data_IF_783242725213
#
_entry.id   IF_783242725213
#
_cell.length_a   1.000
_cell.length_b   1.000
_cell.length_c   1.000
_cell.angle_alpha   90.00
_cell.angle_beta   90.00
_cell.angle_gamma   90.00
#
_symmetry.space_group_name_H-M   'P 1'
#
loop_
_entity.id
_entity.type
_entity.pdbx_description
1 polymer ?
#
# COMPACT_ATOMS: atom_id res chain seq x y z
N UNK A 1 -17.43 16.33 11.83
CA UNK A 1 -16.70 15.89 12.64
C UNK A 1 -15.78 16.25 12.65
N UNK A 2 -14.90 17.14 13.43
CA UNK A 2 -13.63 17.22 13.71
C UNK A 2 -12.84 16.87 14.62
N UNK A 3 -13.68 15.94 15.45
CA UNK A 3 -13.18 15.66 16.83
C UNK A 3 -13.08 14.43 17.05
N UNK A 4 -11.70 13.66 17.23
CA UNK A 4 -11.99 12.66 17.58
C UNK A 4 -12.62 11.63 18.84
N UNK A 5 -13.20 12.46 19.81
CA UNK A 5 -13.94 12.20 20.49
C UNK A 5 -15.48 11.45 19.71
N UNK A 6 -15.96 11.92 18.65
CA UNK A 6 -17.60 11.68 17.78
C UNK A 6 -16.42 10.71 16.81
N UNK A 7 -15.41 10.40 16.37
CA UNK A 7 -14.98 9.44 15.81
C UNK A 7 -15.04 8.12 16.31
N UNK A 8 -14.49 7.96 17.40
CA UNK A 8 -14.26 7.33 18.17
C UNK A 8 -15.47 6.31 18.16
N UNK A 9 -16.18 7.12 19.16
CA UNK A 9 -17.82 6.77 19.22
C UNK A 9 -18.63 5.89 18.12
N UNK A 10 -18.51 6.86 16.46
CA UNK A 10 -18.34 6.25 15.65
C UNK A 10 -18.21 4.79 15.02
N UNK A 11 -16.62 4.82 15.55
CA UNK A 11 -16.42 3.61 14.82
C UNK A 11 -16.93 2.23 15.76
N UNK A 12 -17.14 2.67 17.22
CA UNK A 12 -17.15 1.32 18.34
C UNK A 12 -18.92 1.15 17.93
N UNK A 13 -19.76 2.30 17.48
CA UNK A 13 -21.03 2.20 16.79
C UNK A 13 -21.44 1.17 15.63
N UNK A 14 -20.63 1.58 14.96
CA UNK A 14 -20.03 0.41 13.75
C UNK A 14 -19.34 -1.07 14.35
N UNK A 15 -19.61 -1.11 15.49
CA UNK A 15 -18.72 -2.59 15.80
C UNK A 15 -16.86 -2.94 15.28
N UNK A 16 -16.50 -1.58 15.26
CA UNK A 16 -15.19 -1.68 15.16
C UNK A 16 -13.92 -2.10 16.77
N UNK A 17 -13.31 -2.91 16.25
CA UNK A 17 -12.11 -3.44 17.62
C UNK A 17 -11.78 -2.36 18.23
N UNK A 18 -12.01 -1.22 19.61
CA UNK A 18 -11.67 -0.14 19.80
C UNK A 18 -11.62 -0.96 21.73
N UNK A 19 -10.28 -1.34 21.68
CA UNK A 19 -10.22 -1.08 23.74
C UNK A 19 -9.57 0.10 24.00
N UNK A 20 -9.74 -0.14 25.37
CA UNK A 20 -9.50 1.31 26.33
C UNK A 20 -7.64 2.19 25.98
N UNK A 21 -7.13 0.96 26.06
CA UNK A 21 -5.67 1.24 25.41
C UNK A 21 -5.66 1.83 24.24
N UNK A 22 -5.96 1.45 23.23
CA UNK A 22 -6.31 2.42 21.45
C UNK A 22 -6.53 3.46 21.67
N UNK A 23 -8.01 3.44 22.16
CA UNK A 23 -8.75 4.98 22.89
C UNK A 23 -8.00 5.51 23.19
N UNK A 24 -7.38 5.62 24.35
CA UNK A 24 -6.57 6.61 25.05
C UNK A 24 -5.42 7.12 23.71
N UNK A 25 -4.45 5.74 23.15
CA UNK A 25 -3.73 6.50 22.46
C UNK A 25 -4.20 7.24 21.22
N UNK A 26 -4.80 7.02 20.62
CA UNK A 26 -5.66 7.91 19.54
C UNK A 26 -5.99 9.44 20.09
N UNK A 27 -6.55 9.59 21.36
CA UNK A 27 -6.83 10.18 22.04
C UNK A 27 -5.22 10.95 22.21
N UNK A 28 -4.15 9.95 22.57
CA UNK A 28 -2.88 11.12 23.05
C UNK A 28 -2.21 11.35 21.68
N UNK A 29 -2.41 10.80 20.97
CA UNK A 29 -1.44 11.26 19.81
C UNK A 29 -1.99 11.94 18.49
N UNK A 30 -1.76 13.23 18.50
CA UNK A 30 -2.39 13.71 17.85
C UNK A 30 -2.32 14.08 16.22
N UNK A 31 -2.88 13.76 15.29
CA UNK A 31 -3.00 13.66 13.81
C UNK A 31 -2.40 14.24 13.09
N UNK A 32 -2.88 15.91 13.75
CA UNK A 32 -2.21 17.13 13.00
C UNK A 32 -1.03 17.36 13.53
N UNK A 33 0.24 16.86 14.26
CA UNK A 33 1.70 16.61 14.45
C UNK A 33 2.16 16.05 13.46
N UNK A 34 1.53 15.07 12.71
CA UNK A 34 1.95 14.34 11.27
C UNK A 34 1.69 14.52 10.02
N UNK A 35 0.34 15.27 10.08
CA UNK A 35 0.03 16.30 8.73
C UNK A 35 -0.51 17.46 8.98
N UNK A 36 0.47 18.14 7.76
CA UNK A 36 0.03 19.55 8.07
C UNK A 36 -1.20 20.27 7.88
N UNK A 37 -1.82 19.85 6.96
CA UNK A 37 -2.88 20.07 6.05
C UNK A 37 -3.76 19.09 5.99
N UNK A 38 -5.17 18.96 6.00
CA UNK A 38 -6.27 18.10 5.83
C UNK A 38 -6.46 16.84 6.49
N UNK A 39 -5.63 17.02 7.51
CA UNK A 39 -6.12 16.38 8.81
C UNK A 39 -7.20 15.75 9.15
N UNK A 40 -8.60 16.85 8.94
CA UNK A 40 -9.35 17.17 9.36
C UNK A 40 -10.25 15.82 8.46
N UNK A 41 -9.90 15.43 7.24
CA UNK A 41 -10.73 14.13 6.53
C UNK A 41 -9.90 12.50 7.76
N UNK A 42 -9.48 12.72 8.34
CA UNK A 42 -8.93 11.53 9.38
C UNK A 42 -10.21 11.66 10.39
N UNK A 43 -11.00 12.86 11.04
CA UNK A 43 -11.79 12.48 11.86
C UNK A 43 -13.22 12.62 10.88
N UNK A 44 -13.47 12.22 9.81
CA UNK A 44 -14.28 11.75 9.09
C UNK A 44 -13.84 10.37 8.45
N UNK A 45 -12.82 9.64 9.33
CA UNK A 45 -12.71 8.45 8.79
C UNK A 45 -12.18 7.86 7.28
N UNK A 46 -11.52 9.12 6.75
CA UNK A 46 -10.39 8.60 5.64
C UNK A 46 -9.06 8.82 5.93
N UNK A 47 -8.28 8.38 4.68
CA UNK A 47 -6.94 8.29 4.71
C UNK A 47 -6.70 9.76 4.83
N UNK A 48 -5.20 10.07 5.26
CA UNK A 48 -5.02 11.59 5.07
C UNK A 48 -3.41 11.37 4.37
N UNK A 49 -3.32 12.67 3.25
CA UNK A 49 -2.26 12.94 2.84
C UNK A 49 -1.01 13.51 3.27
N UNK A 50 -0.06 12.96 4.16
CA UNK A 50 1.14 13.37 4.66
C UNK A 50 2.25 14.12 3.98
N UNK A 51 2.39 13.63 2.67
CA UNK A 51 3.45 14.36 2.15
C UNK A 51 3.30 14.20 0.68
N UNK A 52 3.65 14.74 -0.78
CA UNK A 52 3.47 14.52 -1.76
C UNK A 52 5.44 14.05 -2.28
N UNK A 53 5.71 13.42 -2.86
CA UNK A 53 7.02 13.17 -3.53
C UNK A 53 7.45 13.97 -4.52
N UNK A 54 8.66 14.01 -4.51
CA UNK A 54 9.17 14.73 -5.81
C UNK A 54 8.66 14.52 -6.87
N UNK A 55 8.07 13.15 -7.46
CA UNK A 55 7.73 12.86 -8.73
C UNK A 55 6.36 13.06 -8.64
N UNK A 56 5.51 13.30 -7.40
CA UNK A 56 4.53 13.56 -7.96
C UNK A 56 3.67 12.89 -7.24
N UNK A 57 4.07 11.66 -6.09
CA UNK A 57 3.00 10.59 -5.51
C UNK A 57 3.17 11.00 -4.32
N UNK A 58 1.31 11.06 -4.25
CA UNK A 58 1.02 11.42 -2.84
C UNK A 58 0.75 10.11 -2.09
N UNK A 59 1.68 10.20 -0.40
CA UNK A 59 1.70 9.27 0.52
C UNK A 59 0.69 9.84 1.48
N UNK A 60 0.20 8.60 1.81
CA UNK A 60 -1.09 8.78 2.89
C UNK A 60 -1.01 7.63 4.13
N UNK A 61 -1.28 8.39 5.19
CA UNK A 61 -1.47 7.69 6.35
C UNK A 61 -3.51 7.22 6.10
N UNK A 62 -3.88 5.58 6.94
CA UNK A 62 -4.65 5.00 6.85
C UNK A 62 -5.39 5.55 7.56
N UNK A 63 -7.04 4.92 6.77
CA UNK A 63 -7.78 5.86 8.11
C UNK A 63 -7.99 4.63 9.29
N UNK A 64 -8.37 5.75 9.65
CA UNK A 64 -8.54 5.56 11.94
C UNK A 64 -9.37 4.11 11.66
N UNK A 65 -10.28 3.77 10.88
CA UNK A 65 -11.25 2.27 11.27
C UNK A 65 -10.34 1.04 10.60
N UNK A 66 -9.10 1.27 9.69
CA UNK A 66 -8.37 0.33 9.14
C UNK A 66 -7.19 0.27 10.20
N UNK A 67 -6.54 1.29 10.62
CA UNK A 67 -5.74 1.76 11.82
C UNK A 67 -5.90 0.84 12.82
N UNK A 68 -7.31 0.73 13.37
CA UNK A 68 -8.44 0.04 14.61
C UNK A 68 -8.15 -1.72 14.20
N UNK A 69 -8.20 -1.50 13.05
CA UNK A 69 -8.64 -3.54 12.44
C UNK A 69 -6.91 -3.71 12.84
N UNK A 70 -6.36 -2.69 11.78
CA UNK A 70 -4.74 -3.66 12.02
C UNK A 70 -4.02 -3.85 13.53
N UNK A 71 -4.73 -2.84 13.98
CA UNK A 71 -3.62 -2.96 15.82
C UNK A 71 -4.60 -3.96 16.74
N UNK A 72 -5.91 -3.70 16.49
CA UNK A 72 -6.46 -5.27 16.78
C UNK A 72 -5.90 -6.15 16.42
N UNK A 73 -5.44 -6.51 15.36
CA UNK A 73 -5.08 -8.16 14.61
C UNK A 73 -3.85 -8.00 14.83
N UNK A 74 -3.32 -7.41 15.31
CA UNK A 74 -1.48 -6.99 15.56
C UNK A 74 -1.08 -7.69 17.03
N UNK A 75 -2.48 -8.29 17.83
CA UNK A 75 -2.73 -8.23 19.11
C UNK A 75 -1.10 -7.74 20.15
N UNK A 76 -1.20 -6.49 20.32
CA UNK A 76 0.25 -5.63 21.02
C UNK A 76 0.12 -5.47 22.86
N UNK A 77 1.04 -5.93 22.82
CA UNK A 77 1.50 -6.04 24.55
C UNK A 77 2.25 -5.38 24.59
N UNK A 78 2.43 -4.77 25.72
CA UNK A 78 3.58 -3.70 26.51
C UNK A 78 5.05 -4.25 26.15
N UNK A 79 6.17 -3.88 26.59
CA UNK A 79 7.53 -4.17 26.08
C UNK A 79 7.67 -4.87 24.66
N UNK A 80 7.03 -5.27 24.48
CA UNK A 80 6.90 -6.13 22.64
C UNK A 80 7.78 -5.02 21.75
N UNK A 81 8.36 -6.16 20.74
CA UNK A 81 9.21 -5.22 19.71
C UNK A 81 8.59 -5.63 18.38
N UNK A 82 8.47 -4.23 18.29
CA UNK A 82 7.34 -4.40 16.71
C UNK A 82 8.03 -3.75 15.21
N UNK A 83 8.25 -4.27 14.41
CA UNK A 83 8.41 -4.52 12.81
C UNK A 83 7.76 -3.32 12.04
N UNK A 84 7.98 -2.09 11.93
CA UNK A 84 6.92 -1.88 10.77
C UNK A 84 7.57 -1.45 9.62
N UNK A 85 6.83 -2.41 8.42
CA UNK A 85 7.55 -2.35 7.16
C UNK A 85 6.46 -1.05 6.38
N UNK A 86 7.37 -0.45 6.10
CA UNK A 86 6.61 1.58 5.36
C UNK A 86 6.23 2.37 6.81
N UNK A 87 6.76 3.97 6.89
CA UNK A 87 6.84 4.52 7.76
C UNK A 87 5.35 5.32 7.93
N UNK A 88 4.71 5.43 7.03
CA UNK A 88 3.61 5.99 6.84
C UNK A 88 2.90 7.52 7.97
N UNK A 89 4.73 8.02 7.51
CA UNK A 89 4.69 9.01 8.29
C UNK A 89 4.90 9.38 9.82
N UNK A 90 5.11 8.07 10.47
CA UNK A 90 5.47 7.90 11.44
C UNK A 90 3.70 7.69 12.55
N UNK A 91 3.07 8.07 12.34
CA UNK A 91 1.59 8.19 13.39
C UNK A 91 1.65 7.04 13.88
N UNK A 92 1.11 5.84 13.15
CA UNK A 92 1.40 4.47 13.41
C UNK A 92 1.91 3.73 14.16
N UNK A 93 3.74 4.50 14.40
CA UNK A 93 4.84 3.92 15.66
C UNK A 93 4.68 4.58 16.37
N UNK A 94 3.79 6.32 16.70
CA UNK A 94 3.56 6.83 17.36
C UNK A 94 2.36 6.27 18.41
N UNK A 95 1.37 5.67 17.55
CA UNK A 95 0.35 5.12 18.07
C UNK A 95 0.72 3.53 19.15
N UNK A 96 1.56 2.82 18.40
CA UNK A 96 2.20 2.04 19.02
C UNK A 96 2.77 2.03 20.19
N UNK A 97 3.92 3.07 20.18
CA UNK A 97 4.82 3.80 21.14
C UNK A 97 3.79 3.80 22.79
N UNK A 98 2.20 4.51 22.47
CA UNK A 98 1.63 4.63 23.79
C UNK A 98 0.93 3.00 24.11
N UNK A 99 1.00 1.88 23.22
CA UNK A 99 0.49 0.61 23.33
C UNK A 99 1.97 -0.24 24.11
N UNK A 100 3.20 0.08 23.42
CA UNK A 100 4.38 -0.93 24.19
C UNK A 100 4.52 -0.49 25.18
N UNK A 101 4.54 0.94 26.04
CA UNK A 101 5.48 1.58 26.91
C UNK A 101 6.61 2.12 26.98
N UNK A 102 7.28 2.04 28.29
CA UNK A 102 8.57 2.31 27.99
C UNK A 102 9.69 1.22 27.10
N UNK A 103 9.22 0.03 27.49
CA UNK A 103 10.16 -0.94 27.48
C UNK A 103 10.17 -1.53 26.23
N UNK A 104 8.66 -0.79 25.35
CA UNK A 104 8.72 -0.98 23.57
C UNK A 104 9.83 -0.21 22.86
N UNK A 105 10.08 -1.15 21.55
CA UNK A 105 10.88 -1.02 21.01
C UNK A 105 10.01 -0.89 19.22
N UNK A 106 10.01 0.10 18.78
CA UNK A 106 9.42 0.07 17.37
C UNK A 106 10.88 0.47 16.46
N UNK A 107 10.77 -0.62 15.62
CA UNK A 107 11.70 -0.49 14.47
C UNK A 107 11.03 0.10 12.85
N UNK A 108 11.27 0.69 12.32
CA UNK A 108 10.97 1.18 10.74
C UNK A 108 11.59 0.99 9.87
N UNK A 109 11.30 0.15 9.02
CA UNK A 109 12.17 -0.12 7.41
C UNK A 109 11.45 0.76 6.69
N UNK A 110 11.96 1.82 6.30
CA UNK A 110 11.10 2.98 4.90
C UNK A 110 12.01 2.50 3.96
N UNK A 111 11.75 1.72 2.88
CA UNK A 111 12.46 2.24 1.59
C UNK A 111 12.67 3.33 0.75
N UNK A 112 11.94 4.24 0.66
CA UNK A 112 11.47 5.36 0.10
C UNK A 112 12.87 6.75 0.45
N UNK A 113 13.13 7.44 0.21
CA UNK A 113 14.73 8.39 1.04
C UNK A 113 13.61 9.40 1.62
N UNK A 114 12.74 9.96 0.51
CA UNK A 114 12.00 10.99 1.02
C UNK A 114 11.10 11.11 2.14
N UNK A 115 10.44 9.80 2.13
CA UNK A 115 9.59 9.69 3.21
C UNK A 115 10.32 9.09 4.22
N UNK A 116 11.10 8.18 4.25
CA UNK A 116 12.45 8.08 6.07
C UNK A 116 12.67 9.44 5.99
N UNK A 117 12.90 10.42 5.18
CA UNK A 117 13.52 11.89 6.01
C UNK A 117 12.23 12.46 6.22
N UNK A 118 11.14 12.23 5.90
CA UNK A 118 10.11 13.03 6.44
C UNK A 118 9.89 12.53 7.65
N UNK A 119 9.52 11.06 7.77
CA UNK A 119 9.41 10.44 8.95
C UNK A 119 10.32 10.51 10.03
N UNK A 120 11.41 10.47 9.80
CA UNK A 120 12.63 11.05 10.62
C UNK A 120 12.66 12.36 11.28
N UNK A 121 11.74 13.46 10.56
CA UNK A 121 11.86 14.63 10.84
C UNK A 121 10.32 14.54 11.90
N UNK A 122 9.43 14.26 11.53
CA UNK A 122 8.60 14.11 12.00
C UNK A 122 8.38 13.70 13.34
N UNK A 123 9.33 12.35 13.55
CA UNK A 123 9.53 11.78 14.85
C UNK A 123 10.77 12.37 15.67
N UNK A 124 11.26 12.83 15.47
CA UNK A 124 11.99 14.11 15.99
C UNK A 124 11.56 14.97 16.91
N UNK A 125 10.52 15.51 16.72
CA UNK A 125 9.40 16.24 17.26
C UNK A 125 8.55 15.57 18.28
N UNK A 126 7.87 14.29 18.06
CA UNK A 126 7.56 13.09 18.60
C UNK A 126 8.25 12.66 20.34
N UNK A 127 7.50 12.93 21.55
CA UNK A 127 8.05 12.64 22.47
C UNK A 127 7.56 10.91 22.94
N UNK A 128 8.58 9.82 22.79
CA UNK A 128 8.35 8.98 22.89
C UNK A 128 8.50 8.57 24.00
N UNK A 129 7.51 7.62 24.62
CA UNK A 129 7.88 6.34 25.86
C UNK A 129 9.03 5.40 25.47
N UNK A 130 8.50 5.23 24.71
CA UNK A 130 10.20 3.79 24.63
C UNK A 130 11.14 4.18 23.69
N UNK A 131 11.44 3.24 22.69
CA UNK A 131 12.31 3.50 21.59
C UNK A 131 12.11 3.19 20.27
N UNK A 132 11.92 4.25 18.93
CA UNK A 132 11.72 4.22 17.90
C UNK A 132 12.61 4.30 17.34
N UNK A 133 13.38 3.67 16.37
CA UNK A 133 14.21 3.73 15.08
C UNK A 133 13.57 3.85 13.30
N UNK A 134 14.03 4.35 12.76
CA UNK A 134 13.78 4.34 11.65
C UNK A 134 15.04 4.47 10.71
N UNK A 135 14.88 3.46 9.97
CA UNK A 135 15.70 2.57 9.06
C UNK A 135 15.82 2.90 7.72
N UNK A 136 16.49 2.66 6.76
CA UNK A 136 16.63 2.85 5.34
C UNK A 136 16.71 0.79 5.18
N UNK A 137 16.89 0.40 4.10
CA UNK A 137 16.68 -0.79 3.96
C UNK A 137 18.31 -1.30 4.42
N UNK A 138 18.90 -0.42 3.76
CA UNK A 138 20.21 -0.59 3.74
C UNK A 138 21.31 -0.40 5.17
N UNK A 139 20.07 0.45 5.96
CA UNK A 139 20.68 0.57 7.36
C UNK A 139 20.50 -0.70 8.04
N UNK A 140 19.10 -1.68 7.34
CA UNK A 140 18.73 -2.59 8.36
C UNK A 140 19.82 -3.95 7.96
N UNK A 141 21.00 -3.85 9.35
CA UNK A 141 21.83 -5.07 8.98
C UNK A 141 21.17 -5.87 9.74
N UNK A 142 20.93 -7.02 8.54
CA UNK A 142 20.01 -8.53 9.04
C UNK A 142 20.28 -9.49 10.08
N UNK A 143 21.44 -9.03 9.97
CA UNK A 143 22.27 -10.31 11.66
C UNK A 143 22.14 -9.40 12.67
N UNK A 144 22.32 -8.36 12.93
CA UNK A 144 22.68 -7.84 13.96
C UNK A 144 21.05 -7.60 14.70
N UNK A 145 20.26 -6.65 13.16
CA UNK A 145 19.17 -6.23 14.12
C UNK A 145 17.67 -7.72 13.82
N UNK A 146 18.09 -9.16 13.13
CA UNK A 146 17.44 -10.29 13.36
C UNK A 146 17.56 -10.82 14.33
N UNK A 147 18.96 -10.63 15.42
CA UNK A 147 19.63 -11.47 16.34
C UNK A 147 18.44 -10.64 17.34
N UNK A 148 17.29 -9.41 17.13
CA UNK A 148 16.67 -8.78 18.13
C UNK A 148 15.58 -9.19 17.48
N UNK A 149 15.00 -10.51 17.82
CA UNK A 149 13.69 -11.23 17.29
C UNK A 149 12.55 -10.28 17.72
N UNK A 150 11.90 -9.81 16.19
CA UNK A 150 10.62 -9.43 16.75
C UNK A 150 9.39 -10.28 16.80
N UNK A 151 8.78 -9.44 17.99
CA UNK A 151 7.53 -9.71 18.52
C UNK A 151 6.37 -10.07 17.49
N UNK A 152 5.94 -9.00 16.64
CA UNK A 152 5.36 -8.42 15.60
C UNK A 152 5.67 -7.62 14.59
N UNK A 153 5.65 -8.11 13.21
CA UNK A 153 5.82 -7.10 12.24
C UNK A 153 4.29 -6.92 11.53
N UNK A 154 4.24 -6.10 11.38
CA UNK A 154 3.54 -5.08 10.39
C UNK A 154 3.88 -4.32 8.59
N UNK A 155 3.18 -5.11 7.92
CA UNK A 155 3.56 -4.60 6.59
C UNK A 155 2.56 -3.42 6.28
N UNK A 156 2.67 -2.32 6.05
CA UNK A 156 1.62 -0.64 5.60
C UNK A 156 1.33 -1.12 4.60
N UNK A 157 1.94 -1.88 3.33
CA UNK A 157 1.43 -1.70 2.10
C UNK A 157 1.40 -3.03 1.55
N UNK A 158 0.65 -3.26 0.13
CA UNK A 158 0.59 -4.16 -0.63
C UNK A 158 1.75 -4.96 -0.57
N UNK A 159 1.93 -6.30 -0.65
CA UNK A 159 3.34 -7.01 -1.02
C UNK A 159 2.56 -8.31 -1.92
N UNK A 160 3.13 -8.66 -2.75
CA UNK A 160 2.30 -10.28 -3.38
C UNK A 160 3.09 -10.95 -2.28
N UNK A 161 4.24 -11.08 -2.04
CA UNK A 161 4.66 -12.22 -0.72
C UNK A 161 5.53 -11.70 0.05
N UNK A 162 6.03 -12.27 0.94
CA UNK A 162 7.54 -11.90 2.48
C UNK A 162 8.31 -10.89 1.73
N UNK A 163 8.63 -9.88 1.83
CA UNK A 163 9.71 -9.10 1.62
C UNK A 163 10.85 -10.19 1.80
N UNK A 164 12.11 -10.53 1.18
CA UNK A 164 13.69 -11.11 1.24
C UNK A 164 14.02 -11.10 2.58
N UNK A 165 14.30 -9.43 2.92
CA UNK A 165 14.47 -8.76 3.94
C UNK A 165 13.92 -9.54 5.22
N UNK A 166 13.06 -9.45 5.44
CA UNK A 166 12.14 -10.30 6.40
C UNK A 166 11.97 -11.71 6.51
N UNK A 167 13.38 -11.91 6.68
CA UNK A 167 13.44 -13.62 7.26
C UNK A 167 13.61 -13.36 9.08
N UNK A 168 12.40 -13.32 9.36
CA UNK A 168 11.69 -13.73 10.63
C UNK A 168 12.20 -15.12 11.43
N UNK A 169 13.18 -14.84 12.12
CA UNK A 169 13.20 -16.07 13.20
C UNK A 169 11.71 -16.98 13.49
N UNK A 170 11.59 -17.73 13.79
CA UNK A 170 10.59 -18.76 14.35
C UNK A 170 10.45 -18.71 15.88
N UNK A 171 10.62 -17.74 16.29
CA UNK A 171 9.90 -17.42 17.83
C UNK A 171 8.61 -17.59 17.87
N UNK A 172 8.10 -18.49 19.23
CA UNK A 172 6.54 -18.95 19.22
C UNK A 172 5.96 -17.85 19.33
N UNK A 173 4.97 -17.40 19.05
CA UNK A 173 4.01 -16.77 19.08
C UNK A 173 4.50 -15.04 18.31
N UNK A 174 5.27 -15.23 17.70
CA UNK A 174 5.68 -14.19 16.50
C UNK A 174 5.24 -14.53 15.40
N UNK A 175 4.56 -13.00 14.28
CA UNK A 175 3.76 -13.11 13.87
C UNK A 175 3.93 -11.94 12.52
N UNK A 176 3.80 -12.05 11.11
CA UNK A 176 3.98 -11.47 10.78
C UNK A 176 2.10 -11.09 9.93
N UNK A 177 2.10 -9.59 10.18
CA UNK A 177 0.59 -9.18 9.61
C UNK A 177 0.93 -7.94 8.57
N UNK A 178 -0.49 -8.17 7.59
CA UNK A 178 0.36 -7.37 6.10
C UNK A 178 -0.96 -7.49 5.24
N UNK A 179 -1.06 -6.80 4.13
CA UNK A 179 -1.87 -7.05 3.04
C UNK A 179 -1.26 -7.56 2.49
N UNK A 180 -1.47 -8.77 1.66
CA UNK A 180 -0.86 -9.91 0.92
C UNK A 180 -1.76 -10.02 -0.68
N UNK A 181 -1.40 -9.60 -1.99
CA UNK A 181 -2.17 -9.77 -3.16
C UNK A 181 -1.54 -8.82 -4.14
N UNK A 182 -1.92 -8.76 -4.87
CA UNK A 182 -2.07 -7.45 -6.30
C UNK A 182 -2.59 -6.37 -5.83
N UNK A 183 -2.20 -5.15 -6.74
CA UNK A 183 -3.09 -4.00 -6.70
C UNK A 183 -4.69 -4.04 -6.68
N UNK A 184 -5.27 -5.00 -7.44
CA UNK A 184 -6.67 -5.41 -7.58
C UNK A 184 -7.60 -5.71 -6.79
N UNK A 185 -6.90 -7.01 -5.80
CA UNK A 185 -7.00 -7.94 -4.82
C UNK A 185 -5.98 -8.06 -3.63
N UNK A 186 -6.55 -7.75 -2.56
CA UNK A 186 -5.11 -7.99 -1.31
C UNK A 186 -6.50 -8.41 -0.15
N UNK A 187 -5.87 -9.66 0.58
CA UNK A 187 -6.06 -9.88 1.73
C UNK A 187 -5.02 -9.32 3.06
N UNK A 188 -5.59 -9.50 3.92
CA UNK A 188 -5.39 -9.26 5.01
C UNK A 188 -4.89 -10.35 5.45
N UNK A 189 -3.67 -10.54 5.70
CA UNK A 189 -2.72 -12.14 6.18
C UNK A 189 -2.46 -11.95 7.45
N UNK A 190 -2.69 -12.90 8.44
CA UNK A 190 -1.90 -13.18 10.04
C UNK A 190 -0.89 -14.41 9.42
N UNK A 191 0.16 -14.47 9.33
CA UNK A 191 1.21 -15.22 9.13
C UNK A 191 1.90 -15.70 10.04
N UNK A 192 1.78 -17.00 10.75
CA UNK A 192 2.52 -17.51 11.39
C UNK A 192 3.51 -18.74 11.46
N UNK A 193 4.54 -18.71 11.91
CA UNK A 193 5.95 -19.57 11.65
C UNK A 193 5.61 -20.56 12.30
N UNK A 194 4.91 -21.70 11.78
CA UNK A 194 5.61 -23.02 12.31
C UNK A 194 6.16 -23.71 12.28
N UNK A 195 7.56 -24.25 12.84
CA UNK A 195 8.47 -24.89 12.09
C UNK A 195 9.07 -24.22 11.02
N UNK A 196 9.40 -25.13 10.07
CA UNK A 196 9.68 -24.53 8.40
C UNK A 196 8.47 -23.91 7.51
N UNK A 197 7.26 -24.25 7.93
CA UNK A 197 5.62 -23.71 7.37
C UNK A 197 5.19 -22.49 7.83
N UNK A 198 4.39 -21.85 6.86
CA UNK A 198 4.33 -20.57 6.94
C UNK A 198 2.09 -21.31 7.66
N UNK A 199 1.72 -20.80 8.84
CA UNK A 199 0.06 -20.79 8.58
C UNK A 199 -0.90 -19.40 8.61
N UNK A 200 -1.28 -19.78 7.54
CA UNK A 200 -1.22 -18.39 7.00
C UNK A 200 -3.51 -18.10 7.61
N UNK A 201 -3.97 -16.98 8.68
CA UNK A 201 -4.95 -16.78 8.63
C UNK A 201 -5.67 -15.60 7.81
N UNK A 202 -6.48 -15.67 7.09
CA UNK A 202 -7.45 -15.00 6.42
C UNK A 202 -7.88 -14.03 7.30
N UNK A 203 -8.05 -12.85 7.64
CA UNK A 203 -8.67 -11.42 8.19
C UNK A 203 -9.88 -10.52 7.22
N UNK A 204 -9.49 -10.57 6.11
CA UNK A 204 -10.82 -9.97 5.37
C UNK A 204 -9.61 -9.41 4.21
N UNK A 205 -10.70 -8.68 3.22
CA UNK A 205 -10.27 -8.00 1.93
C UNK A 205 -10.12 -6.64 2.51
N UNK A 206 -8.96 -6.11 1.95
CA UNK A 206 -8.05 -4.93 1.67
C UNK A 206 -8.03 -4.26 0.64
N UNK A 207 -7.73 -3.25 1.03
CA UNK A 207 -6.71 -2.03 -0.31
C UNK A 207 -6.35 -1.34 0.60
N UNK A 208 -5.11 -1.69 -0.13
CA UNK A 208 -3.53 -0.75 0.34
C UNK A 208 -2.39 -0.02 -0.56
N UNK A 209 -2.16 0.36 -0.81
CA UNK A 209 -0.97 1.17 -2.27
C UNK A 209 -0.39 0.32 -2.10
N UNK A 210 0.07 -0.37 -2.80
CA UNK A 210 1.58 -1.09 -2.53
C UNK A 210 3.04 -0.69 -2.18
N UNK A 211 3.73 -1.60 -1.72
CA UNK A 211 4.98 -1.23 -1.00
C UNK A 211 5.66 -1.46 -2.27
N UNK A 212 6.31 -0.59 -1.76
CA UNK A 212 7.89 -0.25 -2.97
C UNK A 212 9.26 -0.60 -2.41
N UNK A 213 9.18 -1.76 -2.18
CA UNK A 213 10.51 -2.92 -1.13
C UNK A 213 11.77 -2.64 -1.66
N UNK A 214 11.74 -2.36 -3.30
CA UNK A 214 12.89 -2.02 -3.74
C UNK A 214 12.62 -0.54 -4.04
N UNK A 215 13.71 0.39 -3.80
CA UNK A 215 13.66 1.68 -3.49
C UNK A 215 13.51 2.68 -4.99
N UNK A 216 12.34 2.17 -5.68
CA UNK A 216 11.72 2.66 -6.86
C UNK A 216 10.46 2.95 -6.90
N UNK A 217 9.86 4.32 -6.55
CA UNK A 217 8.45 4.40 -6.86
C UNK A 217 8.11 3.79 -8.27
N UNK A 218 6.94 3.59 -8.16
CA UNK A 218 6.34 2.53 -9.05
C UNK A 218 5.53 3.48 -9.87
N UNK A 219 5.73 3.85 -11.38
CA UNK A 219 5.26 4.47 -12.32
C UNK A 219 4.11 3.65 -12.85
N UNK A 220 2.56 4.11 -12.61
CA UNK A 220 1.77 3.22 -13.56
C UNK A 220 2.06 3.10 -14.79
N UNK A 221 3.07 3.36 -15.75
CA UNK A 221 3.40 2.58 -17.20
C UNK A 221 4.64 2.27 -16.64
N UNK A 222 5.10 1.91 -15.23
CA UNK A 222 6.59 0.56 -15.50
C UNK A 222 5.87 -0.14 -15.86
N UNK A 223 6.96 -1.20 -16.84
CA UNK A 223 6.15 -2.30 -17.62
C UNK A 223 5.68 -4.10 -16.15
N UNK A 224 6.60 -3.86 -15.42
CA UNK A 224 6.04 -4.20 -14.12
C UNK A 224 4.90 -4.46 -13.41
N UNK A 225 4.76 -2.76 -13.06
CA UNK A 225 3.74 -2.71 -12.86
C UNK A 225 2.55 -3.04 -13.80
N UNK A 226 2.38 -2.70 -14.39
CA UNK A 226 1.88 -3.32 -15.61
C UNK A 226 1.27 -4.68 -15.64
N UNK A 227 2.38 -5.19 -15.94
CA UNK A 227 2.35 -6.73 -16.18
C UNK A 227 1.76 -7.35 -14.30
N UNK A 228 1.99 -6.52 -13.28
CA UNK A 228 1.02 -7.02 -12.24
C UNK A 228 -0.04 -7.04 -12.04
N UNK A 229 -0.70 -5.43 -12.65
CA UNK A 229 -1.61 -5.45 -13.25
C UNK A 229 -2.55 -5.56 -13.87
N UNK A 230 -2.35 -6.44 -15.13
CA UNK A 230 -2.96 -7.40 -16.04
C UNK A 230 -2.98 -8.56 -15.44
N UNK A 231 -2.12 -8.99 -14.86
CA UNK A 231 -2.24 -10.91 -14.01
C UNK A 231 -3.49 -10.76 -12.93
N UNK A 232 -3.46 -9.26 -12.25
CA UNK A 232 -4.41 -9.48 -11.12
C UNK A 232 -6.25 -8.98 -11.81
N UNK A 233 -5.81 -8.45 -13.01
CA UNK A 233 -7.05 -8.06 -13.45
C UNK A 233 -7.62 -9.61 -14.21
N UNK A 234 -6.78 -10.10 -15.02
CA UNK A 234 -7.49 -11.21 -15.50
C UNK A 234 -7.86 -12.20 -14.79
N UNK A 235 -7.04 -12.37 -13.43
CA UNK A 235 -7.35 -13.60 -12.63
C UNK A 235 -8.65 -13.51 -12.23
N UNK A 236 -9.24 -12.20 -11.82
CA UNK A 236 -10.57 -11.22 -11.43
C UNK A 236 -11.41 -11.75 -12.60
N UNK A 237 -11.24 -11.55 -13.65
CA UNK A 237 -12.28 -11.65 -14.88
C UNK A 237 -12.65 -13.03 -15.44
N UNK A 238 -11.37 -13.88 -14.73
CA UNK A 238 -11.59 -15.06 -15.03
C UNK A 238 -12.30 -15.91 -14.00
N UNK A 239 -12.09 -14.99 -12.92
CA UNK A 239 -13.36 -16.10 -11.82
C UNK A 239 -14.94 -15.63 -12.03
N UNK A 240 -15.06 -15.03 -12.79
CA UNK A 240 -16.39 -13.93 -13.24
C UNK A 240 -16.66 -14.38 -14.11
N UNK A 241 -15.77 -14.17 -15.33
CA UNK A 241 -16.45 -14.79 -16.77
C UNK A 241 -15.78 -16.27 -17.45
N UNK A 242 -15.84 -17.08 -18.51
CA UNK A 242 -15.48 -17.45 -19.28
C UNK A 242 -14.37 -17.03 -20.07
N UNK A 243 -13.50 -17.35 -20.54
CA UNK A 243 -12.66 -16.35 -21.67
C UNK A 243 -11.89 -17.20 -22.55
N UNK A 244 -12.33 -16.88 -24.01
CA UNK A 244 -11.72 -17.75 -25.02
C UNK A 244 -9.96 -17.94 -24.98
N UNK A 245 -9.79 -19.51 -25.40
CA UNK A 245 -8.44 -19.19 -25.18
C UNK A 245 -7.50 -18.87 -25.82
N UNK A 246 -8.03 -18.09 -27.23
CA UNK A 246 -6.75 -16.93 -27.83
C UNK A 246 -6.85 -15.87 -27.18
N UNK A 247 -7.46 -15.91 -26.38
CA UNK A 247 -7.66 -14.22 -25.66
C UNK A 247 -6.68 -14.54 -24.43
N UNK A 248 -6.88 -15.35 -23.85
CA UNK A 248 -5.92 -16.39 -22.60
C UNK A 248 -4.63 -16.14 -23.04
N UNK A 249 -4.03 -17.02 -24.12
CA UNK A 249 -2.41 -16.65 -24.83
C UNK A 249 -2.06 -15.24 -25.22
N UNK A 250 -3.23 -14.46 -25.79
CA UNK A 250 -3.09 -13.04 -26.17
C UNK A 250 -2.39 -12.36 -24.43
N UNK A 251 -3.20 -12.43 -23.52
CA UNK A 251 -3.12 -11.96 -22.37
C UNK A 251 -1.29 -12.21 -21.48
N UNK A 252 -1.56 -13.66 -21.73
CA UNK A 252 -0.15 -14.35 -21.55
C UNK A 252 1.08 -13.78 -21.72
N UNK A 253 0.86 -13.79 -23.49
CA UNK A 253 2.24 -13.20 -24.07
C UNK A 253 2.20 -11.61 -23.99
N UNK A 254 1.22 -10.98 -23.70
CA UNK A 254 1.48 -9.12 -23.15
C UNK A 254 2.23 -9.03 -22.10
N UNK A 255 1.62 -10.32 -20.80
CA UNK A 255 2.64 -10.18 -19.40
C UNK A 255 3.83 -10.48 -19.77
N UNK A 256 4.32 -11.31 -20.39
CA UNK A 256 5.95 -12.12 -20.70
C UNK A 256 6.14 -11.12 -21.36
N UNK A 257 6.01 -10.29 -22.56
CA UNK A 257 7.18 -9.35 -23.44
C UNK A 257 6.82 -8.25 -22.20
N UNK A 258 5.91 -7.97 -21.49
CA UNK A 258 6.14 -6.89 -20.28
C UNK A 258 7.23 -6.88 -19.47
N UNK A 259 7.32 -8.62 -19.06
CA UNK A 259 8.41 -8.61 -18.04
C UNK A 259 9.61 -8.78 -18.47
N UNK A 260 10.06 -8.44 -20.14
CA UNK A 260 10.75 -9.19 -20.27
C UNK A 260 11.79 -7.54 -21.15
N UNK A 261 11.17 -6.73 -20.82
CA UNK A 261 11.24 -5.01 -21.43
C UNK A 261 12.38 -4.65 -20.40
N UNK A 262 12.94 -4.29 -21.04
CA UNK A 262 14.50 -3.29 -20.19
C UNK A 262 14.18 -2.19 -19.35
N UNK A 263 14.46 -2.31 -17.98
CA UNK A 263 13.99 -1.52 -17.16
C UNK A 263 14.20 0.28 -17.28
N UNK A 264 15.58 0.78 -18.17
CA UNK A 264 15.90 2.01 -18.43
C UNK A 264 14.44 2.61 -19.69
N UNK A 265 13.06 2.40 -19.94
CA UNK A 265 11.96 2.66 -20.39
C UNK A 265 12.38 4.27 -20.54
N UNK A 266 12.23 5.34 -21.29
CA UNK A 266 11.66 6.72 -21.20
C UNK A 266 10.65 6.45 -20.22
N UNK A 267 10.03 7.55 -20.06
CA UNK A 267 9.07 8.13 -18.31
C UNK A 267 8.44 8.95 -19.67
N UNK A 268 7.26 8.50 -19.59
CA UNK A 268 5.88 9.09 -20.15
C UNK A 268 5.57 10.38 -18.89
N UNK A 269 4.85 11.43 -19.22
CA UNK A 269 4.58 11.76 -18.23
C UNK A 269 3.70 13.11 -19.12
N UNK A 270 3.01 14.17 -18.47
CA UNK A 270 1.88 15.08 -18.75
C UNK A 270 2.68 15.91 -19.46
N UNK A 271 3.73 16.50 -19.65
CA UNK A 271 4.51 16.99 -20.49
C UNK A 271 5.16 15.97 -22.23
N UNK A 272 4.92 14.89 -21.84
CA UNK A 272 5.48 14.34 -23.34
C UNK A 272 4.38 14.03 -24.45
N UNK A 273 5.49 14.39 -25.44
CA UNK A 273 4.85 14.76 -26.97
C UNK A 273 4.10 13.08 -27.61
N UNK A 274 3.10 13.67 -28.12
CA UNK A 274 2.71 12.38 -29.04
C UNK A 274 3.37 11.41 -29.65
N UNK A 275 4.25 11.79 -30.26
CA UNK A 275 5.30 10.86 -31.22
C UNK A 275 6.47 10.13 -29.84
N UNK A 276 6.33 11.05 -28.31
CA UNK A 276 7.35 10.04 -27.72
C UNK A 276 6.20 9.09 -26.75
N UNK A 277 4.96 9.54 -26.63
CA UNK A 277 4.47 8.54 -26.30
C UNK A 277 4.18 7.10 -27.30
N UNK A 278 4.16 7.52 -28.29
CA UNK A 278 3.83 6.41 -29.62
C UNK A 278 4.94 5.68 -29.65
N UNK A 279 6.42 5.95 -29.40
CA UNK A 279 7.50 5.51 -29.74
C UNK A 279 7.90 4.71 -28.36
N UNK A 280 7.39 5.02 -27.15
CA UNK A 280 7.08 4.15 -25.84
C UNK A 280 7.18 2.91 -26.31
N UNK A 281 8.06 1.56 -25.75
CA UNK A 281 7.90 0.48 -26.10
C UNK A 281 6.91 -0.30 -25.38
N UNK A 282 6.69 0.36 -24.24
CA UNK A 282 5.28 -0.03 -23.18
C UNK A 282 3.68 0.08 -24.22
N UNK A 283 4.31 1.38 -24.83
CA UNK A 283 2.67 1.66 -25.71
C UNK A 283 2.94 0.85 -26.70
N UNK A 284 4.19 0.68 -27.55
CA UNK A 284 4.07 -0.32 -29.03
C UNK A 284 3.46 -1.36 -28.63
N UNK A 285 3.47 -2.16 -27.43
CA UNK A 285 3.51 -3.51 -27.05
C UNK A 285 1.35 -3.54 -26.38
N UNK A 286 1.46 -2.46 -25.64
CA UNK A 286 -0.02 -2.60 -25.20
C UNK A 286 -1.04 -2.39 -27.03
N UNK A 287 -0.33 -1.39 -27.88
CA UNK A 287 -1.29 -1.38 -29.02
C UNK A 287 -1.27 -2.43 -30.19
N UNK A 288 0.03 -3.11 -29.70
CA UNK A 288 -0.18 -4.71 -30.90
C UNK A 288 -1.33 -5.79 -30.28
N UNK A 289 -1.24 -5.55 -29.09
CA UNK A 289 -2.21 -6.47 -28.34
C UNK A 289 -3.72 -5.77 -28.24
N UNK A 290 -4.18 -5.13 -28.39
CA UNK A 290 -5.16 -3.70 -28.43
C UNK A 290 -6.16 -4.46 -28.89
N UNK A 291 -6.34 -4.79 -30.15
CA UNK A 291 -7.13 -5.24 -31.19
C UNK A 291 -7.37 -6.81 -30.69
N UNK A 292 -6.45 -7.86 -30.12
CA UNK A 292 -6.81 -8.93 -29.83
C UNK A 292 -7.85 -9.08 -28.16
N UNK A 293 -7.39 -8.18 -27.55
CA UNK A 293 -7.54 -7.92 -26.10
C UNK A 293 -9.42 -7.20 -26.17
N UNK A 294 -9.58 -6.36 -27.38
CA UNK A 294 -10.49 -5.79 -27.40
C UNK A 294 -11.72 -5.77 -26.45
N UNK A 295 -12.28 -7.91 -26.49
CA UNK A 295 -13.24 -7.75 -25.88
C UNK A 295 -13.19 -7.62 -24.48
N UNK A 296 -12.04 -7.99 -23.45
CA UNK A 296 -12.15 -7.73 -21.96
C UNK A 296 -11.46 -6.25 -21.53
N UNK A 297 -10.65 -5.39 -22.76
CA UNK A 297 -9.55 -4.30 -22.89
C UNK A 297 -10.52 -3.22 -21.82
N UNK A 298 -11.51 -3.08 -21.85
CA UNK A 298 -12.46 -2.05 -21.09
C UNK A 298 -12.81 -2.48 -19.57
N UNK A 299 -13.07 -3.64 -19.38
CA UNK A 299 -12.74 -4.48 -17.90
C UNK A 299 -11.47 -4.35 -17.34
N UNK A 300 -11.06 -4.75 -18.12
CA UNK A 300 -8.87 -4.01 -17.55
C UNK A 300 -9.23 -2.97 -17.38
N UNK A 301 -8.99 -2.37 -17.97
CA UNK A 301 -9.02 -0.87 -18.19
C UNK A 301 -9.52 -0.09 -16.71
N UNK A 302 -10.87 -0.48 -16.32
CA UNK A 302 -11.79 -0.30 -15.50
C UNK A 302 -11.26 -0.93 -14.09
N UNK A 303 -10.72 -1.67 -14.13
CA UNK A 303 -9.83 -2.58 -13.04
C UNK A 303 -8.28 -1.94 -12.44
N UNK A 304 -7.34 -1.51 -13.48
CA UNK A 304 -6.43 -1.35 -13.35
C UNK A 304 -6.42 0.11 -13.44
N UNK A 305 -7.59 1.10 -13.26
CA UNK A 305 -7.56 2.41 -13.22
C UNK A 305 -6.52 2.96 -14.00
N UNK A 306 -6.04 2.27 -15.41
CA UNK A 306 -5.31 3.00 -16.45
C UNK A 306 -6.25 4.41 -16.89
N UNK A 307 -5.64 5.29 -16.77
CA UNK A 307 -6.09 6.37 -17.40
C UNK A 307 -5.51 6.89 -18.78
N UNK A 308 -5.27 5.77 -19.49
CA UNK A 308 -5.08 5.62 -20.99
C UNK A 308 -5.30 6.76 -21.88
N UNK A 309 -6.83 6.90 -21.61
CA UNK A 309 -7.86 7.97 -22.46
C UNK A 309 -7.32 9.16 -22.04
N UNK A 310 -6.88 9.74 -21.17
CA UNK A 310 -6.17 10.93 -20.54
C UNK A 310 -4.82 11.25 -21.49
N UNK A 311 -3.84 10.44 -21.98
CA UNK A 311 -3.13 10.42 -22.42
C UNK A 311 -3.32 10.41 -24.43
N UNK A 312 -4.39 10.06 -24.68
CA UNK A 312 -4.91 9.93 -25.86
C UNK A 312 -5.44 11.58 -26.25
N UNK A 313 -6.00 12.01 -25.42
CA UNK A 313 -6.95 13.52 -25.50
C UNK A 313 -6.34 15.02 -25.74
N UNK A 314 -5.18 15.04 -26.26
CA UNK A 314 -4.44 15.96 -26.77
C UNK A 314 -5.54 16.53 -27.75
N UNK A 315 -6.81 17.35 -27.54
CA UNK A 315 -7.39 18.66 -28.25
C UNK A 315 -7.66 18.17 -29.43
N UNK A 316 -9.16 17.23 -29.59
CA UNK A 316 -9.94 17.84 -31.10
C UNK A 316 -11.21 16.75 -30.91
N UNK A 317 -12.35 17.32 -31.03
CA UNK A 317 -13.96 16.67 -31.19
C UNK A 317 -14.52 16.06 -30.60
N UNK A 318 -15.56 16.42 -29.87
CA UNK A 318 -17.02 15.85 -30.07
C UNK A 318 -17.42 14.18 -29.84
N UNK A 319 -17.44 13.28 -28.81
CA UNK A 319 -18.76 12.95 -27.96
C UNK A 319 -18.74 11.53 -27.70
N UNK A 320 -19.44 11.57 -26.57
CA UNK A 320 -19.92 10.12 -25.61
C UNK A 320 -18.71 9.68 -24.82
N UNK A 321 -18.44 10.04 -23.94
CA UNK A 321 -19.40 9.05 -22.49
C UNK A 321 -18.92 10.73 -21.79
N UNK A 322 -20.08 11.61 -21.33
CA UNK A 322 -19.59 12.07 -20.00
C UNK A 322 -20.55 11.49 -18.80
N UNK A 323 -20.33 10.99 -18.13
CA UNK A 323 -20.95 10.34 -16.94
C UNK A 323 -20.15 10.59 -15.20
N UNK A 324 -20.40 11.75 -14.86
CA UNK A 324 -19.25 11.65 -13.46
C UNK A 324 -20.61 11.01 -12.74
N UNK A 325 -19.45 10.20 -11.49
CA UNK A 325 -20.50 9.39 -10.51
C UNK A 325 -20.04 10.38 -9.44
N UNK A 326 -20.92 11.20 -9.82
CA UNK A 326 -21.81 11.73 -8.27
C UNK A 326 -23.27 10.81 -8.38
N UNK A 327 -22.89 9.98 -7.59
CA UNK A 327 -24.24 9.29 -7.14
C UNK A 327 -23.95 7.91 -6.68
N UNK A 328 -23.20 7.72 -5.61
CA UNK A 328 -22.72 5.87 -5.36
C UNK A 328 -22.57 6.23 -3.62
N UNK A 329 -23.86 7.12 -2.97
CA UNK A 329 -23.78 6.71 -1.30
C UNK A 329 -25.38 6.58 -1.18
N UNK A 330 -25.37 5.23 -0.82
CA UNK A 330 -26.65 4.66 -0.55
C UNK A 330 -28.01 5.56 0.18
#
# INVERSE_FOLDING_TARGET
MTDIDELIVEMINNGLPLDKELINALKTVKIEDFVERGYEQFYLDNPVEFMKTSKGIVKNISAPHMLAILLHHLEIKMGQKVLLVGSKGGYLAAILDQLLGEDGIITIIEPHVEVLEYTRNTLEKYFSKGVIRVLSISDFDYNEDSAKEFDRVLITGAVREIPDFLNISSREGSFILGPFGGNIQQRLLKKEKQSEEWLDTDLGGVVFSPMDTRNSERNPLDPTVLAEGLEDSFAMISELIEIDEEILQSVEDLIQSLKELPRDIPLINENSSDEEIIENPVMDLMMSEMERLAPIWPIIEHLMSIELVNLFHSEDNDSFISGGHEDLVP
#
